data_IF_204876648422
#
_entry.id   IF_204876648422
#
_cell.length_a   1.000
_cell.length_b   1.000
_cell.length_c   1.000
_cell.angle_alpha   90.00
_cell.angle_beta   90.00
_cell.angle_gamma   90.00
#
_symmetry.space_group_name_H-M   'P 1'
#
loop_
_entity.id
_entity.type
_entity.pdbx_description
1 polymer ?
#
# COMPACT_ATOMS: atom_id res chain seq x y z
N UNK A 1 2.96 8.79 -7.55
CA UNK A 1 2.82 7.43 -7.60
C UNK A 1 4.08 7.09 -7.94
N UNK A 2 5.30 6.65 -7.25
CA UNK A 2 6.62 6.57 -7.89
C UNK A 2 7.20 5.51 -6.93
N UNK A 3 7.78 4.22 -7.29
CA UNK A 3 8.97 3.59 -6.88
C UNK A 3 8.68 2.45 -6.22
N UNK A 4 8.28 1.29 -6.59
CA UNK A 4 8.92 -0.01 -6.20
C UNK A 4 8.08 -0.54 -5.25
N UNK A 5 8.46 -1.80 -4.49
CA UNK A 5 8.28 -2.31 -3.54
C UNK A 5 8.61 -1.75 -1.98
N UNK A 6 7.80 -0.84 -1.87
CA UNK A 6 8.23 -0.56 -0.79
C UNK A 6 8.54 -1.20 0.53
N UNK A 7 9.73 -0.70 1.57
CA UNK A 7 10.51 -2.16 2.26
C UNK A 7 9.29 -2.41 3.17
N UNK A 8 8.55 -2.24 4.00
CA UNK A 8 7.63 -2.31 4.53
C UNK A 8 7.07 -3.72 4.61
N UNK A 9 7.13 -4.05 3.07
CA UNK A 9 6.39 -5.64 2.92
C UNK A 9 7.58 -6.43 2.33
N UNK A 10 8.35 -5.95 1.91
CA UNK A 10 9.63 -7.74 1.94
C UNK A 10 10.79 -7.49 3.24
N UNK A 11 10.32 -7.63 4.06
CA UNK A 11 10.84 -7.80 5.18
C UNK A 11 11.92 -6.80 5.69
N UNK A 12 11.75 -5.37 5.57
CA UNK A 12 11.73 -4.21 5.92
C UNK A 12 10.58 -3.76 6.97
N UNK A 13 10.49 -4.61 8.45
CA UNK A 13 9.33 -4.37 9.30
C UNK A 13 9.60 -2.43 9.03
N UNK A 14 8.05 -1.72 8.50
CA UNK A 14 8.30 -0.40 8.68
C UNK A 14 7.63 0.15 9.60
N UNK A 15 8.87 -0.16 10.55
CA UNK A 15 8.95 0.43 11.97
C UNK A 15 10.11 1.38 11.70
N UNK A 16 10.47 2.35 10.85
CA UNK A 16 11.20 3.34 11.28
C UNK A 16 12.08 4.10 9.35
N UNK A 17 11.73 5.35 9.70
CA UNK A 17 12.92 6.17 8.84
C UNK A 17 12.55 6.11 7.24
N UNK A 18 11.56 6.16 6.45
CA UNK A 18 11.01 7.08 5.61
C UNK A 18 10.24 8.12 5.92
N UNK A 19 9.79 8.70 5.15
CA UNK A 19 8.28 9.41 4.99
C UNK A 19 7.09 8.70 5.61
N UNK A 20 6.78 8.93 6.77
CA UNK A 20 5.36 7.74 7.46
C UNK A 20 6.37 7.29 8.29
N UNK A 21 6.40 7.32 9.77
CA UNK A 21 6.34 5.63 10.52
C UNK A 21 5.89 4.88 10.63
N UNK A 22 5.40 4.12 9.53
CA UNK A 22 4.40 2.89 10.16
C UNK A 22 3.85 2.63 8.89
N UNK A 23 3.01 0.97 8.50
CA UNK A 23 2.29 1.11 7.34
C UNK A 23 0.87 2.08 7.73
N UNK A 24 0.71 3.03 8.45
CA UNK A 24 -0.60 3.78 8.86
C UNK A 24 0.15 5.00 8.46
N UNK A 25 1.02 5.24 7.85
CA UNK A 25 1.66 6.95 7.52
C UNK A 25 1.56 7.51 8.55
N UNK A 26 2.29 8.92 9.00
CA UNK A 26 1.33 9.97 10.06
C UNK A 26 0.65 10.23 10.79
N UNK A 27 0.29 9.39 11.87
CA UNK A 27 -0.84 9.79 12.64
C UNK A 27 -0.23 9.87 13.91
N UNK A 28 0.94 11.25 14.00
CA UNK A 28 1.67 11.90 14.85
C UNK A 28 2.70 13.48 14.08
N UNK A 29 2.75 13.04 13.22
CA UNK A 29 3.36 14.75 12.87
C UNK A 29 2.61 15.94 12.40
N UNK A 30 2.34 16.67 13.43
CA UNK A 30 2.02 17.95 13.44
C UNK A 30 1.07 18.50 12.49
N UNK A 31 -0.38 18.43 12.68
CA UNK A 31 -1.62 18.85 11.97
C UNK A 31 -2.51 18.38 10.65
N UNK A 32 -2.26 17.21 11.17
CA UNK A 32 -3.29 15.90 10.43
C UNK A 32 -3.71 15.26 11.56
N UNK A 33 -4.40 15.56 12.66
CA UNK A 33 -4.35 15.12 13.68
C UNK A 33 -5.64 13.57 14.09
N UNK A 34 -6.08 12.63 14.69
CA UNK A 34 -6.96 11.68 15.16
C UNK A 34 -8.01 12.65 15.19
N UNK A 35 -7.86 14.37 15.47
CA UNK A 35 -8.95 14.90 16.25
C UNK A 35 -10.05 15.47 14.47
N UNK A 36 -9.80 15.11 13.36
CA UNK A 36 -10.26 15.35 12.40
C UNK A 36 -11.12 14.38 12.08
N UNK A 37 -11.64 13.31 12.79
CA UNK A 37 -12.32 12.10 11.98
C UNK A 37 -13.26 11.47 13.32
N UNK A 38 -14.66 11.29 12.91
CA UNK A 38 -15.27 11.11 13.77
C UNK A 38 -16.27 10.10 13.80
N UNK A 39 -16.41 8.87 15.00
CA UNK A 39 -17.54 8.22 14.92
C UNK A 39 -18.58 7.89 14.00
N UNK A 40 -18.50 7.20 13.29
CA UNK A 40 -19.82 6.92 12.52
C UNK A 40 -20.74 5.58 12.97
N UNK A 41 -21.55 5.74 14.01
CA UNK A 41 -22.58 4.57 13.88
C UNK A 41 -23.61 3.61 13.07
N UNK A 42 -23.24 4.70 11.69
CA UNK A 42 -23.84 4.12 10.33
C UNK A 42 -22.89 3.19 9.89
N UNK A 43 -21.94 3.64 9.82
CA UNK A 43 -20.84 3.09 9.06
C UNK A 43 -19.75 1.95 10.36
N UNK A 44 -19.95 2.28 11.64
CA UNK A 44 -19.07 1.68 12.40
C UNK A 44 -17.87 1.77 12.22
N UNK A 45 -17.21 3.29 11.79
CA UNK A 45 -15.59 3.50 11.52
C UNK A 45 -15.42 4.77 11.74
N UNK A 46 -14.55 4.95 12.55
CA UNK A 46 -13.95 6.29 12.38
C UNK A 46 -13.86 7.13 10.91
N UNK A 47 -14.69 8.25 10.43
CA UNK A 47 -14.48 8.84 8.89
C UNK A 47 -14.13 10.21 9.31
N UNK A 48 -13.11 10.34 8.59
CA UNK A 48 -11.78 11.65 8.55
C UNK A 48 -12.55 12.40 7.39
N UNK A 49 -12.12 13.91 8.23
CA UNK A 49 -12.20 14.98 7.67
C UNK A 49 -11.92 14.74 5.95
N UNK A 50 -12.52 14.81 4.62
CA UNK A 50 -11.90 15.08 3.21
C UNK A 50 -10.62 15.87 3.06
N UNK A 51 -9.29 15.49 3.03
CA UNK A 51 -8.62 16.47 2.71
C UNK A 51 -8.70 16.75 1.32
N UNK A 52 -8.29 17.99 1.13
CA UNK A 52 -7.77 18.57 -0.25
C UNK A 52 -6.44 19.58 -0.69
N UNK A 53 -5.76 18.87 -1.47
CA UNK A 53 -4.29 19.45 -1.39
C UNK A 53 -4.00 19.23 -3.17
N UNK A 54 -3.17 20.24 -3.43
CA UNK A 54 -2.49 20.08 -4.76
C UNK A 54 -3.40 19.44 -5.84
N UNK A 55 -4.91 19.48 -5.90
CA UNK A 55 -5.86 19.19 -7.05
C UNK A 55 -6.46 17.70 -6.80
N UNK A 56 -5.78 16.95 -5.75
CA UNK A 56 -6.02 15.85 -5.24
C UNK A 56 -7.32 15.90 -4.06
N UNK A 57 -8.23 15.02 -3.83
CA UNK A 57 -8.99 14.84 -2.89
C UNK A 57 -8.54 13.42 -1.89
N UNK A 58 -8.53 13.57 -0.94
CA UNK A 58 -8.03 12.17 0.24
C UNK A 58 -9.10 12.06 0.84
N UNK A 59 -9.50 10.52 1.04
CA UNK A 59 -10.61 9.94 1.70
C UNK A 59 -9.75 9.27 2.91
N UNK A 60 -9.85 8.57 3.82
CA UNK A 60 -9.85 7.77 4.65
C UNK A 60 -10.59 7.46 6.17
N UNK A 61 -10.51 6.32 6.41
CA UNK A 61 -11.65 6.45 7.41
C UNK A 61 -11.12 4.91 7.94
N UNK A 62 -11.34 4.37 9.15
CA UNK A 62 -10.68 3.42 10.02
C UNK A 62 -11.63 3.05 11.19
N UNK A 63 -11.39 1.05 11.38
CA UNK A 63 -12.55 0.84 12.46
C UNK A 63 -11.31 -0.24 12.82
N UNK A 64 -11.71 -0.19 13.94
CA UNK A 64 -11.26 -0.64 15.61
C UNK A 64 -11.94 -1.75 15.92
N UNK A 65 -11.86 -2.99 16.11
CA UNK A 65 -12.32 -3.75 16.64
C UNK A 65 -11.17 -4.11 17.96
N UNK A 66 -11.79 -4.86 19.21
CA UNK A 66 -11.27 -5.30 20.54
C UNK A 66 -11.37 -6.75 20.02
N UNK A 67 -10.61 -8.01 20.91
CA UNK A 67 -10.21 -9.35 21.02
C UNK A 67 -11.91 -10.16 20.47
N UNK A 68 -12.59 -9.18 21.20
CA UNK A 68 -13.67 -10.50 20.64
C UNK A 68 -14.78 -9.96 19.17
N UNK A 69 -13.91 -9.11 18.82
CA UNK A 69 -14.83 -8.26 17.36
C UNK A 69 -15.38 -7.36 17.48
N UNK A 70 -15.81 -6.92 19.15
CA UNK A 70 -16.75 -5.77 19.47
C UNK A 70 -16.08 -4.18 18.75
N UNK A 71 -17.23 -3.59 18.58
CA UNK A 71 -16.33 -2.00 17.45
C UNK A 71 -16.29 -1.13 18.74
N UNK A 72 -14.72 -0.63 18.45
CA UNK A 72 -14.41 0.66 19.48
C UNK A 72 -14.42 1.91 18.64
N UNK A 73 -15.06 2.81 19.39
CA UNK A 73 -14.89 4.46 18.63
C UNK A 73 -13.74 5.05 18.68
N UNK A 74 -12.96 4.86 19.39
CA UNK A 74 -11.45 5.35 19.29
C UNK A 74 -10.42 4.27 19.56
N UNK A 75 -8.93 4.38 19.29
CA UNK A 75 -8.18 3.35 19.18
C UNK A 75 -7.36 3.13 20.37
N UNK A 76 -7.36 1.89 20.92
CA UNK A 76 -7.21 1.70 22.48
C UNK A 76 -5.88 0.76 22.57
N UNK A 77 -4.71 1.59 23.41
CA UNK A 77 -3.25 0.74 23.09
C UNK A 77 -3.12 -0.71 23.70
N UNK A 78 -3.99 -1.00 25.14
CA UNK A 78 -4.80 -2.17 25.58
C UNK A 78 -5.27 -2.78 24.84
N UNK A 79 -6.41 -2.42 24.25
CA UNK A 79 -7.79 -3.53 24.07
C UNK A 79 -8.07 -3.70 22.48
N UNK A 80 -7.70 -2.60 21.80
CA UNK A 80 -7.51 -2.54 20.01
C UNK A 80 -6.67 -4.01 19.68
N UNK A 81 -7.32 -4.93 19.00
CA UNK A 81 -6.74 -5.95 18.53
C UNK A 81 -6.92 -5.82 17.00
N UNK A 82 -7.93 -5.46 16.07
CA UNK A 82 -8.28 -5.24 15.02
C UNK A 82 -8.28 -3.93 14.27
N UNK A 83 -6.91 -3.55 13.51
CA UNK A 83 -7.20 -2.30 12.82
C UNK A 83 -7.60 -1.99 11.40
N UNK A 84 -8.66 -1.92 10.57
CA UNK A 84 -8.82 -1.43 9.40
C UNK A 84 -8.53 -0.58 8.81
N UNK A 85 -8.43 0.13 7.61
CA UNK A 85 -8.31 1.44 7.32
C UNK A 85 -8.66 1.19 5.79
N UNK A 86 -9.26 2.08 5.47
CA UNK A 86 -9.70 2.50 4.24
C UNK A 86 -8.98 3.69 3.58
N UNK A 87 -8.89 4.14 2.21
CA UNK A 87 -8.28 5.40 1.80
C UNK A 87 -8.93 5.18 0.76
N UNK A 88 -8.88 6.38 -0.21
CA UNK A 88 -9.08 6.70 -1.54
C UNK A 88 -8.78 7.77 -1.55
N UNK A 89 -7.58 7.93 -2.98
CA UNK A 89 -7.22 9.55 -3.44
C UNK A 89 -7.84 9.16 -4.93
N UNK A 90 -8.41 10.73 -5.16
CA UNK A 90 -9.21 11.01 -6.93
C UNK A 90 -8.17 12.63 -6.77
N UNK A 91 -8.26 12.67 -8.21
CA UNK A 91 -7.74 14.28 -8.48
C UNK A 91 -7.19 14.45 -9.35
N UNK A 92 -6.66 15.35 -9.73
CA UNK A 92 -6.09 15.69 -11.15
C UNK A 92 -5.03 16.87 -10.73
N UNK A 93 -3.40 16.24 -10.76
CA UNK A 93 -2.95 17.23 -10.68
C UNK A 93 -2.20 17.76 -12.05
N UNK A 94 -1.86 19.20 -11.98
CA UNK A 94 -1.09 19.50 -13.01
C UNK A 94 0.57 19.79 -12.76
N UNK A 95 0.87 19.04 -13.63
CA UNK A 95 2.31 19.55 -13.22
C UNK A 95 3.11 20.44 -13.83
N UNK A 96 4.56 20.81 -14.11
CA UNK A 96 4.83 21.76 -15.02
C UNK A 96 3.65 21.97 -15.83
N UNK A 97 4.00 23.37 -16.69
CA UNK A 97 2.46 23.08 -17.59
C UNK A 97 2.58 22.68 -18.87
N UNK A 98 2.96 21.60 -19.02
CA UNK A 98 3.65 20.44 -20.40
C UNK A 98 2.67 19.26 -19.93
N UNK A 99 1.96 19.06 -18.58
CA UNK A 99 1.44 17.78 -18.35
C UNK A 99 0.30 18.05 -17.04
N UNK A 100 -0.61 17.14 -17.45
CA UNK A 100 -1.49 16.68 -16.33
C UNK A 100 -1.63 15.04 -16.24
N UNK A 101 -2.18 14.92 -14.66
CA UNK A 101 -2.32 13.46 -14.66
C UNK A 101 -3.12 13.61 -13.19
N UNK A 102 -4.35 12.51 -14.16
CA UNK A 102 -5.59 12.33 -13.09
C UNK A 102 -5.36 11.02 -12.52
N UNK A 103 -5.80 11.18 -11.04
CA UNK A 103 -5.65 9.72 -10.09
C UNK A 103 -6.98 9.13 -9.86
N UNK A 104 -6.86 8.16 -9.73
CA UNK A 104 -8.08 7.55 -8.71
C UNK A 104 -7.53 6.16 -8.18
N UNK A 105 -7.41 6.33 -6.79
CA UNK A 105 -7.11 5.15 -6.23
C UNK A 105 -7.55 4.43 -4.92
N UNK A 106 -7.68 3.00 -4.45
CA UNK A 106 -8.96 2.91 -3.15
C UNK A 106 -7.47 1.84 -2.51
N UNK A 107 -7.41 1.87 -1.07
CA UNK A 107 -7.14 1.07 -0.69
C UNK A 107 -8.18 0.47 0.68
N UNK A 108 -8.28 -0.84 0.57
CA UNK A 108 -8.56 -1.61 2.11
C UNK A 108 -7.65 -2.22 3.02
N UNK A 109 -7.02 -2.33 4.08
CA UNK A 109 -6.31 -2.79 4.69
C UNK A 109 -6.26 -3.41 6.17
N UNK A 110 -6.42 -4.65 6.65
CA UNK A 110 -6.49 -5.27 7.71
C UNK A 110 -5.50 -5.65 8.39
N UNK A 111 -5.03 -4.89 9.92
CA UNK A 111 -4.15 -5.84 10.58
C UNK A 111 -4.89 -6.16 11.69
N UNK A 112 -4.68 -7.36 12.12
CA UNK A 112 -5.04 -8.15 13.64
C UNK A 112 -3.83 -8.60 14.20
N UNK A 113 -4.02 -9.23 15.44
CA UNK A 113 -3.29 -9.01 16.26
C UNK A 113 -2.29 -7.91 17.32
N UNK A 114 -3.18 -6.67 17.45
CA UNK A 114 -2.66 -5.68 18.10
C UNK A 114 -2.92 -5.29 19.43
N UNK A 115 -3.88 -5.95 20.61
CA UNK A 115 -3.86 -6.27 21.56
C UNK A 115 -2.73 -6.76 22.42
N UNK A 116 -2.48 -6.23 23.49
CA UNK A 116 -1.32 -6.94 24.27
C UNK A 116 -0.93 -8.20 24.55
N UNK A 117 -0.33 -9.13 24.62
CA UNK A 117 0.04 -9.90 24.62
C UNK A 117 0.18 -11.22 23.27
N UNK A 118 -0.19 -10.55 22.39
CA UNK A 118 -0.49 -11.33 20.73
C UNK A 118 1.00 -11.32 21.08
N UNK A 119 1.54 -12.84 19.76
CA UNK A 119 2.48 -13.18 19.49
C UNK A 119 3.07 -12.95 18.29
N UNK A 120 2.03 -12.23 17.15
CA UNK A 120 2.44 -12.89 16.04
C UNK A 120 1.19 -11.15 15.75
N UNK A 121 1.60 -10.68 14.42
CA UNK A 121 0.62 -9.61 13.57
C UNK A 121 0.14 -10.20 11.85
N UNK A 122 -0.74 -10.16 11.77
CA UNK A 122 -1.72 -10.68 10.59
C UNK A 122 -2.07 -9.58 9.64
N UNK A 123 -1.84 -9.10 8.03
CA UNK A 123 -2.01 -8.41 7.56
C UNK A 123 -2.73 -8.90 6.48
N UNK A 124 -3.70 -8.47 5.93
CA UNK A 124 -4.62 -8.73 4.82
C UNK A 124 -5.14 -7.08 4.20
N UNK A 125 -4.80 -6.92 2.55
CA UNK A 125 -5.64 -5.86 2.11
C UNK A 125 -5.33 -6.24 1.11
N UNK A 126 -6.26 -4.92 -0.07
CA UNK A 126 -6.58 -4.57 -1.46
C UNK A 126 -5.80 -3.14 -1.81
N UNK A 127 -5.43 -3.21 -3.05
CA UNK A 127 -5.43 -1.96 -2.96
C UNK A 127 -5.63 -1.67 -4.66
N UNK A 128 -6.17 -0.92 -5.37
CA UNK A 128 -6.03 -0.78 -6.69
C UNK A 128 -6.36 0.89 -7.44
N UNK A 129 -5.64 0.95 -8.82
CA UNK A 129 -6.20 2.39 -8.98
C UNK A 129 -5.49 2.74 -10.38
N UNK A 130 -5.80 3.94 -11.02
CA UNK A 130 -5.95 3.84 -12.39
C UNK A 130 -4.92 5.65 -12.23
N UNK A 131 -3.73 5.59 -13.47
CA UNK A 131 -3.42 7.18 -13.53
C UNK A 131 -4.15 7.50 -14.96
N UNK A 132 -3.96 8.17 -15.24
CA UNK A 132 -3.97 9.18 -16.63
C UNK A 132 -3.15 10.38 -16.70
N UNK A 133 -1.81 10.17 -17.38
CA UNK A 133 -1.26 11.29 -17.80
C UNK A 133 -1.23 11.97 -19.31
N UNK A 134 -1.50 12.91 -19.00
CA UNK A 134 -1.43 13.79 -20.71
C UNK A 134 -0.74 14.96 -20.93
N UNK A 135 0.12 15.16 -21.68
CA UNK A 135 1.39 16.29 -21.94
C UNK A 135 1.75 16.30 -23.09
N UNK A 136 3.00 16.96 -23.10
CA UNK A 136 4.00 17.46 -24.03
C UNK A 136 4.81 17.43 -23.78
N UNK A 137 5.97 16.38 -24.78
CA UNK A 137 7.45 16.33 -24.12
C UNK A 137 8.42 16.65 -25.44
N UNK A 138 8.97 17.74 -25.77
CA UNK A 138 10.09 17.86 -26.92
C UNK A 138 8.52 18.06 -28.17
N UNK A 139 7.66 18.85 -27.60
CA UNK A 139 6.78 19.31 -28.88
C UNK A 139 5.71 17.92 -29.11
N UNK A 140 6.28 16.86 -28.61
CA UNK A 140 5.43 15.71 -29.18
C UNK A 140 4.02 15.64 -28.02
N UNK A 141 3.23 15.36 -27.99
CA UNK A 141 2.10 15.33 -27.33
C UNK A 141 2.32 13.77 -27.13
N UNK A 142 1.96 13.05 -25.39
CA UNK A 142 2.08 12.18 -25.67
C UNK A 142 0.57 11.79 -24.11
N UNK A 143 0.20 10.81 -24.39
CA UNK A 143 -1.14 10.11 -23.30
C UNK A 143 -0.01 8.81 -23.09
N UNK A 144 -0.03 8.77 -20.94
CA UNK A 144 0.24 7.97 -20.37
C UNK A 144 -0.59 7.43 -19.19
N UNK A 145 -1.29 6.06 -19.17
CA UNK A 145 -2.34 5.35 -18.67
C UNK A 145 -1.32 4.29 -17.71
N UNK A 146 -1.42 4.61 -16.28
CA UNK A 146 -1.32 3.09 -15.67
C UNK A 146 -2.19 2.55 -14.93
N UNK A 147 -2.61 1.58 -14.80
CA UNK A 147 -3.52 0.49 -13.65
C UNK A 147 -2.69 -0.26 -12.86
N UNK A 148 -2.53 -0.46 -11.47
CA UNK A 148 -2.21 -0.76 -10.47
C UNK A 148 -3.57 -1.43 -9.75
N UNK A 149 -2.63 -3.10 -9.17
CA UNK A 149 -3.33 -3.70 -8.50
C UNK A 149 -2.33 -4.43 -7.19
N UNK A 150 -2.90 -4.45 -5.70
CA UNK A 150 -1.70 -4.96 -5.16
C UNK A 150 -3.18 -5.86 -4.21
N UNK A 151 -2.72 -7.03 -3.30
CA UNK A 151 -3.17 -8.21 -2.57
C UNK A 151 -2.35 -8.45 -1.42
N UNK A 152 -2.61 -8.42 -0.43
CA UNK A 152 -2.15 -8.95 1.00
C UNK A 152 -3.31 -9.97 1.10
N UNK A 153 -2.60 -11.34 1.07
CA UNK A 153 -3.62 -12.21 1.78
C UNK A 153 -2.07 -13.17 3.01
N UNK A 154 -2.97 -12.72 4.41
CA UNK A 154 -2.26 -13.73 5.22
C UNK A 154 -0.99 -13.26 5.71
N UNK A 155 -0.62 -12.26 5.21
CA UNK A 155 0.88 -11.87 5.72
C UNK A 155 1.12 -12.25 7.02
N UNK A 156 2.12 -12.92 7.85
CA UNK A 156 2.27 -13.18 9.15
C UNK A 156 3.17 -13.11 9.70
N UNK A 157 3.66 -11.70 10.27
CA UNK A 157 4.84 -11.27 11.01
C UNK A 157 5.04 -11.37 12.63
N UNK A 158 6.01 -12.59 13.22
CA UNK A 158 5.79 -12.86 14.67
C UNK A 158 6.15 -11.41 15.53
N UNK A 159 5.93 -11.19 16.60
CA UNK A 159 6.51 -10.51 17.58
C UNK A 159 7.40 -10.88 18.64
N UNK A 160 8.34 -10.23 18.44
CA UNK A 160 10.03 -10.65 19.07
C UNK A 160 10.71 -9.65 19.94
N UNK A 161 10.25 -9.73 21.05
CA UNK A 161 10.94 -8.26 22.21
C UNK A 161 12.40 -8.15 21.70
N UNK A 162 11.93 -6.57 22.04
CA UNK A 162 13.31 -6.30 21.11
C UNK A 162 14.24 -6.05 19.76
N UNK A 163 13.25 -6.92 18.77
CA UNK A 163 13.83 -7.41 17.86
C UNK A 163 12.90 -7.01 16.56
N UNK A 164 13.45 -6.75 15.47
CA UNK A 164 12.97 -6.85 14.54
C UNK A 164 12.16 -8.04 13.59
N UNK A 165 11.74 -8.63 13.85
CA UNK A 165 11.12 -9.91 13.00
C UNK A 165 10.96 -10.22 11.17
N UNK A 166 10.66 -11.02 10.74
CA UNK A 166 10.16 -10.83 9.32
C UNK A 166 8.56 -11.56 9.32
N UNK A 167 8.07 -11.67 7.27
CA UNK A 167 7.05 -12.29 7.58
C UNK A 167 7.49 -13.45 7.07
N UNK A 168 6.50 -14.61 7.58
CA UNK A 168 6.90 -16.13 7.70
C UNK A 168 5.93 -16.83 7.10
N UNK A 169 4.65 -15.85 7.08
CA UNK A 169 3.82 -16.84 6.11
C UNK A 169 2.81 -15.99 5.32
N UNK A 170 2.27 -16.36 4.39
CA UNK A 170 1.16 -15.16 3.56
C UNK A 170 1.53 -14.95 1.57
N UNK A 171 1.21 -13.66 1.67
CA UNK A 171 1.55 -13.76 -0.07
C UNK A 171 1.36 -12.49 -0.18
N UNK A 172 2.17 -11.88 -0.94
CA UNK A 172 2.11 -10.13 -1.62
C UNK A 172 1.94 -10.80 -2.52
N UNK A 173 1.07 -10.10 -3.65
CA UNK A 173 0.76 -9.92 -4.97
C UNK A 173 0.14 -8.29 -5.53
N UNK A 174 1.34 -8.07 -6.67
CA UNK A 174 1.93 -6.76 -7.32
C UNK A 174 1.21 -6.73 -8.44
N UNK A 175 0.51 -5.70 -8.97
CA UNK A 175 0.34 -5.95 -10.34
C UNK A 175 0.15 -4.41 -11.18
N UNK A 176 1.42 -4.28 -12.30
CA UNK A 176 0.76 -2.85 -12.84
C UNK A 176 1.08 -2.95 -14.70
N UNK A 177 -0.18 -2.27 -15.10
CA UNK A 177 0.13 -2.12 -16.27
C UNK A 177 0.64 -0.81 -16.47
N UNK A 178 1.28 -0.80 -17.88
CA UNK A 178 1.45 1.00 -17.90
C UNK A 178 1.84 1.24 -19.96
N UNK A 179 0.97 2.00 -20.41
CA UNK A 179 1.09 2.32 -21.96
C UNK A 179 1.31 3.42 -21.88
N UNK A 180 2.18 3.98 -22.69
CA UNK A 180 2.40 5.29 -23.43
C UNK A 180 2.04 5.56 -25.11
N UNK A 181 1.25 6.56 -25.65
CA UNK A 181 1.10 6.58 -26.63
C UNK A 181 1.51 7.68 -27.27
N UNK A 182 2.19 8.36 -27.97
CA UNK A 182 2.77 9.57 -28.50
C UNK A 182 1.92 9.96 -30.08
N UNK A 183 1.97 11.25 -29.86
CA UNK A 183 1.27 11.59 -31.51
C UNK A 183 1.64 10.77 -32.56
N UNK A 184 0.29 10.36 -33.50
CA UNK A 184 0.50 9.98 -34.40
C UNK A 184 1.25 9.00 -34.13
N UNK A 185 1.89 8.05 -33.28
CA UNK A 185 2.45 6.36 -32.99
C UNK A 185 1.48 5.80 -32.69
N UNK A 186 1.99 4.28 -32.79
CA UNK A 186 1.41 3.48 -31.90
C UNK A 186 1.72 3.45 -30.26
N UNK A 187 0.34 2.61 -29.41
CA UNK A 187 1.08 2.72 -28.09
C UNK A 187 1.98 1.70 -27.93
N UNK A 188 2.84 1.45 -26.96
CA UNK A 188 3.73 1.19 -25.94
C UNK A 188 3.09 0.35 -24.73
N UNK A 189 3.08 -0.62 -24.30
CA UNK A 189 2.34 -1.87 -23.00
C UNK A 189 3.89 -1.85 -22.63
N UNK A 190 3.70 -1.94 -21.35
CA UNK A 190 4.50 -3.00 -20.55
C UNK A 190 3.61 -3.31 -19.63
N UNK A 191 3.88 -4.56 -18.81
CA UNK A 191 3.08 -4.95 -17.92
C UNK A 191 3.82 -6.12 -16.67
N UNK A 192 3.85 -5.59 -15.61
CA UNK A 192 4.61 -6.62 -14.61
C UNK A 192 3.92 -6.83 -13.63
N UNK A 193 3.56 -8.44 -13.31
CA UNK A 193 3.43 -8.95 -12.14
C UNK A 193 4.39 -9.43 -10.88
N UNK A 194 3.79 -9.31 -9.71
CA UNK A 194 5.18 -9.88 -9.36
C UNK A 194 4.20 -10.45 -7.72
N UNK A 195 4.36 -12.03 -7.46
CA UNK A 195 4.37 -12.48 -6.41
C UNK A 195 5.10 -13.10 -5.51
N UNK A 196 4.73 -12.60 -4.10
CA UNK A 196 6.00 -13.39 -3.18
C UNK A 196 5.19 -13.83 -2.05
N UNK A 197 6.05 -15.15 -2.05
CA UNK A 197 5.30 -15.85 -0.79
C UNK A 197 6.72 -16.00 0.18
N UNK A 198 5.46 -16.03 1.40
CA UNK A 198 6.08 -16.19 2.88
C UNK A 198 5.91 -17.66 3.22
N UNK A 199 6.99 -18.42 3.33
CA UNK A 199 6.66 -19.95 3.69
C UNK A 199 7.32 -20.71 4.82
N UNK A 200 8.01 -19.75 5.55
CA UNK A 200 8.28 -19.99 6.86
C UNK A 200 10.04 -19.98 7.17
N UNK A 201 10.44 -19.43 6.01
CA UNK A 201 12.13 -19.40 5.80
C UNK A 201 12.73 -18.58 5.85
N UNK A 202 13.40 -18.37 6.06
CA UNK A 202 14.09 -17.17 5.91
C UNK A 202 14.72 -16.59 4.56
N UNK A 203 13.83 -17.37 3.70
CA UNK A 203 13.54 -16.74 2.52
C UNK A 203 12.78 -16.68 1.63
N UNK A 204 12.21 -15.69 0.91
CA UNK A 204 10.68 -15.46 0.25
C UNK A 204 11.00 -15.66 -0.74
N UNK A 205 10.21 -16.63 -1.87
CA UNK A 205 10.04 -16.66 -2.98
C UNK A 205 9.39 -15.39 -3.82
N UNK A 206 10.14 -15.57 -4.78
CA UNK A 206 9.05 -13.90 -5.75
C UNK A 206 9.11 -14.47 -7.22
N UNK A 207 7.89 -14.71 -7.52
CA UNK A 207 7.82 -14.61 -8.88
C UNK A 207 7.58 -13.41 -9.72
N UNK A 208 7.99 -13.12 -10.83
CA UNK A 208 7.86 -12.11 -11.35
C UNK A 208 7.59 -12.28 -12.80
N UNK A 209 6.24 -11.94 -13.47
CA UNK A 209 6.41 -11.97 -14.75
C UNK A 209 6.38 -10.71 -15.25
N UNK A 210 7.22 -10.53 -16.47
CA UNK A 210 7.09 -9.34 -17.10
C UNK A 210 6.64 -9.37 -18.50
N UNK A 211 5.78 -8.68 -18.91
CA UNK A 211 5.81 -8.25 -20.42
C UNK A 211 4.98 -10.26 -21.05
N UNK A 212 4.72 -11.36 -19.99
CA UNK A 212 4.59 -12.23 -20.85
C UNK A 212 5.60 -13.28 -20.09
N UNK A 213 6.89 -12.84 -19.97
CA UNK A 213 7.80 -13.70 -19.52
C UNK A 213 8.05 -13.94 -17.83
N UNK A 214 8.20 -14.59 -17.30
CA UNK A 214 8.26 -15.28 -16.13
C UNK A 214 9.56 -15.55 -15.80
N UNK A 215 10.21 -15.01 -14.52
CA UNK A 215 11.10 -15.50 -13.64
C UNK A 215 11.18 -15.85 -12.45
N UNK A 216 11.96 -16.68 -12.25
CA UNK A 216 11.95 -17.02 -10.49
C UNK A 216 12.95 -16.75 -10.16
N UNK A 217 12.67 -15.71 -8.81
CA UNK A 217 13.30 -14.94 -7.83
C UNK A 217 13.29 -15.47 -6.13
N UNK A 218 14.36 -15.56 -5.66
CA UNK A 218 14.58 -15.58 -4.19
C UNK A 218 15.07 -13.85 -3.35
N UNK A 219 14.75 -13.58 -2.18
CA UNK A 219 15.17 -12.71 -1.77
C UNK A 219 15.56 -13.07 -0.24
N UNK A 220 16.51 -13.19 0.66
CA UNK A 220 17.54 -13.29 1.88
C UNK A 220 15.94 -12.38 2.76
N UNK A 221 15.55 -13.14 3.66
CA UNK A 221 15.15 -12.10 4.88
C UNK A 221 15.59 -11.87 6.02
N UNK A 222 15.85 -10.77 6.70
CA UNK A 222 14.72 -9.21 6.46
C UNK A 222 15.82 -8.75 5.52
N UNK A 223 16.86 -8.78 4.76
CA UNK A 223 17.32 -7.43 4.32
C UNK A 223 18.36 -8.30 3.55
N UNK A 224 18.01 -8.64 2.50
CA UNK A 224 18.41 -9.51 1.13
C UNK A 224 18.16 -8.64 -0.35
N UNK A 225 19.06 -8.99 -0.89
CA UNK A 225 18.89 -8.54 -2.55
C UNK A 225 18.55 -9.66 -3.27
N UNK A 226 17.17 -9.33 -3.71
CA UNK A 226 16.65 -10.02 -5.24
C UNK A 226 17.59 -10.95 -6.32
N UNK A 227 17.42 -12.17 -5.71
CA UNK A 227 18.32 -12.90 -6.69
C UNK A 227 17.27 -13.82 -7.84
N UNK A 228 17.84 -13.24 -9.29
CA UNK A 228 16.42 -14.29 -10.24
C UNK A 228 17.49 -15.10 -11.11
N UNK A 229 16.55 -16.75 -11.26
CA UNK A 229 17.30 -17.39 -12.42
C UNK A 229 16.45 -17.04 -13.81
#
# INVERSE_FOLDING_TARGET
MGGGIGEAFIGGIGFGRGFGRGPFGEWEREGHDSDDCAFSTTSNRLECTIVRENGLTINRSFSFLDASGAVQQAFDTATTNTVNVKTSVSGTITHHETATSTVKVSSDFTVTGLASGSTQRTVNGTSAGTELTTGTKEEVAFTASRTAGDTITGVVIPLQDGRPTYPTAGTVVRSMQATVTLSGGSPSTSSRREVVTYDGSATAKVVITQDGVTKNCTKPLPHGRLTCS
#
